data_IF_183138207103
#
_entry.id   IF_183138207103
#
_cell.length_a   1.000
_cell.length_b   1.000
_cell.length_c   1.000
_cell.angle_alpha   90.00
_cell.angle_beta   90.00
_cell.angle_gamma   90.00
#
_symmetry.space_group_name_H-M   'P 1'
#
loop_
_entity.id
_entity.type
_entity.pdbx_description
1 polymer ?
#
# COMPACT_ATOMS: atom_id res chain seq x y z
N UNK A 1 -5.53 -28.14 39.96
CA UNK A 1 -4.96 -27.23 39.57
C UNK A 1 -4.47 -27.02 38.13
N UNK A 2 -4.92 -25.92 37.95
CA UNK A 2 -4.96 -25.32 36.64
C UNK A 2 -3.60 -24.51 36.23
N UNK A 3 -2.86 -25.25 35.56
CA UNK A 3 -1.15 -24.88 35.07
C UNK A 3 -1.53 -23.42 34.85
N UNK A 4 -0.58 -22.33 34.78
CA UNK A 4 -0.27 -21.32 34.31
C UNK A 4 -0.06 -21.02 32.85
N UNK A 5 0.63 -22.39 31.82
CA UNK A 5 0.79 -22.40 30.70
C UNK A 5 -0.90 -22.77 29.65
N UNK A 6 -1.85 -23.52 30.84
CA UNK A 6 -3.31 -23.66 30.27
C UNK A 6 -4.09 -22.87 29.72
N UNK A 7 -3.74 -21.71 30.80
CA UNK A 7 -4.83 -20.33 30.41
C UNK A 7 -4.13 -19.54 29.78
N UNK A 8 -2.40 -19.75 29.30
CA UNK A 8 -1.68 -18.90 27.96
C UNK A 8 -2.52 -19.25 27.09
N UNK A 9 -2.27 -20.59 27.11
CA UNK A 9 -2.31 -21.48 25.60
C UNK A 9 -3.90 -21.43 25.22
N UNK A 10 -5.24 -21.58 26.25
CA UNK A 10 -6.97 -21.50 26.12
C UNK A 10 -6.75 -19.72 26.21
N UNK A 11 -6.31 -18.91 26.15
CA UNK A 11 -6.52 -17.41 26.48
C UNK A 11 -6.22 -17.10 25.07
N UNK A 12 -5.20 -17.15 24.04
CA UNK A 12 -4.56 -16.53 23.12
C UNK A 12 -5.06 -16.85 21.61
N UNK A 13 -5.93 -18.49 21.89
CA UNK A 13 -6.77 -19.00 20.77
C UNK A 13 -8.02 -18.69 20.66
N UNK A 14 -8.81 -18.21 21.59
CA UNK A 14 -10.28 -18.03 21.84
C UNK A 14 -10.62 -16.64 22.58
N UNK A 15 -10.28 -15.80 23.30
CA UNK A 15 -10.45 -14.94 23.59
C UNK A 15 -10.44 -13.73 22.75
N UNK A 16 -9.56 -13.63 21.72
CA UNK A 16 -9.19 -12.64 20.97
C UNK A 16 -10.48 -12.90 19.93
N UNK A 17 -10.62 -13.71 19.59
CA UNK A 17 -12.31 -13.73 18.65
C UNK A 17 -13.47 -13.16 19.34
N UNK A 18 -13.10 -13.61 21.40
CA UNK A 18 -14.36 -13.33 21.64
C UNK A 18 -14.61 -11.58 22.30
N UNK A 19 -13.54 -11.22 22.31
CA UNK A 19 -13.11 -10.03 22.88
C UNK A 19 -13.51 -8.63 21.70
N UNK A 20 -13.23 -9.36 20.93
CA UNK A 20 -14.02 -8.33 19.29
C UNK A 20 -15.04 -8.05 19.77
N UNK A 21 -15.95 -9.36 19.43
CA UNK A 21 -17.62 -9.20 19.54
C UNK A 21 -17.99 -8.51 21.12
N UNK A 22 -17.05 -8.59 22.17
CA UNK A 22 -17.95 -7.44 23.16
C UNK A 22 -17.90 -6.18 22.75
N UNK A 23 -19.00 -5.53 23.04
CA UNK A 23 -18.55 -3.90 22.51
C UNK A 23 -17.50 -3.15 23.15
N UNK A 24 -16.84 -3.29 24.38
CA UNK A 24 -16.00 -2.81 24.73
C UNK A 24 -14.35 -3.44 23.62
N UNK A 25 -14.50 -4.62 23.14
CA UNK A 25 -13.29 -5.07 22.18
C UNK A 25 -13.71 -4.34 21.05
N UNK A 26 -14.63 -3.96 20.50
CA UNK A 26 -15.06 -3.46 19.25
C UNK A 26 -14.64 -1.90 19.31
N UNK A 27 -15.14 -1.56 20.51
CA UNK A 27 -14.41 -0.03 20.90
C UNK A 27 -12.82 0.40 21.07
N UNK A 28 -12.13 -0.86 21.70
CA UNK A 28 -10.79 -0.77 21.51
C UNK A 28 -10.22 -0.63 20.30
N UNK A 29 -10.58 -1.68 18.97
CA UNK A 29 -10.20 -1.88 18.36
C UNK A 29 -10.57 -0.81 17.08
N UNK A 30 -11.86 -0.71 16.94
CA UNK A 30 -12.36 0.70 16.65
C UNK A 30 -11.88 1.98 16.73
N UNK A 31 -11.04 2.36 17.96
CA UNK A 31 -10.48 3.69 18.62
C UNK A 31 -8.90 3.32 18.62
N UNK A 32 -8.61 2.31 17.96
CA UNK A 32 -7.16 1.93 17.21
C UNK A 32 -6.45 2.10 18.65
N UNK A 33 -6.83 1.70 19.88
CA UNK A 33 -6.38 1.00 20.99
C UNK A 33 -5.82 -0.12 21.01
N UNK A 34 -6.15 -1.04 20.74
CA UNK A 34 -6.05 -2.34 20.01
C UNK A 34 -5.42 -2.47 18.69
N UNK A 35 -5.01 -3.22 18.47
CA UNK A 35 -4.41 -3.63 16.84
C UNK A 35 -5.63 -4.40 15.87
N UNK A 36 -5.75 -4.42 15.12
CA UNK A 36 -6.52 -4.99 13.89
C UNK A 36 -7.89 -4.19 13.36
N UNK A 37 -7.73 -2.84 13.28
CA UNK A 37 -9.04 -2.10 12.67
C UNK A 37 -8.95 -2.53 11.28
N UNK A 38 -8.21 -2.56 10.34
CA UNK A 38 -8.28 -3.17 9.07
C UNK A 38 -8.77 -4.18 8.95
N UNK A 39 -8.43 -4.95 9.69
CA UNK A 39 -9.19 -6.33 9.70
C UNK A 39 -10.67 -6.67 10.29
N UNK A 40 -10.59 -6.03 10.98
CA UNK A 40 -12.15 -5.72 11.67
C UNK A 40 -12.94 -5.22 10.91
N UNK A 41 -12.70 -3.46 9.56
CA UNK A 41 -13.30 -3.06 9.19
C UNK A 41 -13.63 -4.25 7.58
N UNK A 42 -12.59 -4.89 7.71
CA UNK A 42 -12.78 -5.40 6.36
C UNK A 42 -14.03 -7.14 6.57
N UNK A 43 -13.75 -7.09 8.04
CA UNK A 43 -14.77 -8.62 8.32
C UNK A 43 -16.26 -7.47 8.64
N UNK A 44 -16.22 -6.59 8.73
CA UNK A 44 -17.49 -5.71 8.88
C UNK A 44 -18.34 -5.60 7.45
N UNK A 45 -17.38 -5.42 6.04
CA UNK A 45 -17.44 -4.98 5.40
C UNK A 45 -17.32 -3.37 4.39
N UNK A 46 -16.68 -2.54 5.70
CA UNK A 46 -16.24 -0.97 5.38
C UNK A 46 -15.20 -0.89 4.66
N UNK A 47 -13.95 -2.18 4.09
CA UNK A 47 -13.32 -1.85 2.88
C UNK A 47 -14.48 -1.54 1.61
N UNK A 48 -14.43 -1.00 0.97
CA UNK A 48 -15.39 -0.76 0.20
C UNK A 48 -14.69 -1.25 -0.91
N UNK A 49 -14.79 -1.81 -2.53
CA UNK A 49 -14.42 -2.49 -3.47
C UNK A 49 -13.68 -1.46 -4.40
N UNK A 50 -12.27 -1.47 -4.57
CA UNK A 50 -11.55 -0.88 -5.59
C UNK A 50 -11.91 -1.15 -6.88
N UNK A 51 -12.58 0.08 -7.51
CA UNK A 51 -13.07 0.26 -8.64
C UNK A 51 -11.89 -0.16 -9.92
N UNK A 52 -12.92 -0.99 -11.05
CA UNK A 52 -12.12 -1.58 -12.16
C UNK A 52 -10.52 -0.73 -12.54
N UNK A 53 -9.65 -0.59 -12.88
CA UNK A 53 -8.84 0.66 -13.48
C UNK A 53 -9.59 0.99 -14.73
N UNK A 54 -9.18 2.39 -15.34
CA UNK A 54 -9.28 2.85 -16.72
C UNK A 54 -8.90 1.81 -17.34
N UNK A 55 -9.36 2.34 -18.73
CA UNK A 55 -8.50 1.19 -20.12
C UNK A 55 -7.22 1.86 -20.44
N UNK A 56 -7.49 3.02 -20.76
CA UNK A 56 -6.24 4.05 -20.59
C UNK A 56 -5.27 3.20 -19.90
N UNK A 57 -3.94 2.94 -20.10
CA UNK A 57 -2.48 2.80 -19.40
C UNK A 57 -1.20 3.42 -20.24
N UNK A 58 -0.37 3.20 -19.48
CA UNK A 58 1.06 3.54 -20.17
C UNK A 58 2.13 2.37 -18.85
N UNK A 59 2.90 2.01 -20.24
CA UNK A 59 4.34 1.17 -20.18
C UNK A 59 4.74 1.76 -19.08
N UNK A 60 5.03 1.22 -18.06
CA UNK A 60 5.80 1.34 -16.60
C UNK A 60 7.38 1.40 -17.11
N UNK A 61 8.23 2.26 -16.87
CA UNK A 61 9.57 2.45 -16.67
C UNK A 61 10.32 1.72 -15.18
N UNK A 62 11.66 0.83 -15.53
CA UNK A 62 12.00 0.41 -14.04
C UNK A 62 13.18 1.34 -14.64
N UNK A 63 13.76 1.42 -13.29
CA UNK A 63 15.49 1.96 -13.13
C UNK A 63 15.98 1.11 -11.89
N UNK A 64 17.23 1.19 -11.80
CA UNK A 64 18.10 0.74 -10.74
C UNK A 64 19.56 1.40 -10.32
N UNK A 65 19.72 1.58 -9.35
CA UNK A 65 20.90 2.83 -8.87
C UNK A 65 21.78 2.19 -7.83
N UNK A 66 23.01 2.50 -7.70
CA UNK A 66 23.71 2.21 -6.42
C UNK A 66 23.22 3.49 -5.55
N UNK A 67 22.42 3.30 -4.31
CA UNK A 67 22.39 4.28 -2.75
C UNK A 67 23.54 4.37 -2.25
N UNK A 68 24.21 5.24 -2.25
CA UNK A 68 25.21 5.59 -1.57
C UNK A 68 25.07 5.44 0.09
N UNK A 69 23.81 6.13 0.37
CA UNK A 69 23.80 5.79 2.04
C UNK A 69 23.07 4.61 2.02
N UNK A 70 21.98 3.81 1.30
CA UNK A 70 21.65 2.55 1.76
C UNK A 70 23.07 1.25 1.50
N UNK A 71 23.97 2.04 1.01
CA UNK A 71 24.87 0.84 0.80
C UNK A 71 24.55 -0.38 -0.49
N UNK A 72 23.34 -0.03 -1.19
CA UNK A 72 22.96 -0.98 -2.14
C UNK A 72 22.13 -0.76 -2.92
N UNK A 73 22.08 -1.47 -4.24
CA UNK A 73 21.31 -1.15 -5.31
C UNK A 73 19.25 -0.66 -4.26
N UNK A 74 19.08 0.43 -5.45
CA UNK A 74 17.77 0.28 -5.15
C UNK A 74 16.73 0.34 -6.59
N UNK A 75 15.66 0.34 -6.65
CA UNK A 75 14.79 0.09 -7.67
C UNK A 75 13.48 1.12 -7.75
N UNK A 76 13.48 1.74 -9.03
CA UNK A 76 12.43 2.64 -8.90
C UNK A 76 11.39 1.90 -10.05
N UNK A 77 10.00 2.31 -9.88
CA UNK A 77 9.27 2.07 -11.05
C UNK A 77 8.58 3.61 -11.60
N UNK A 78 8.73 3.83 -13.09
CA UNK A 78 8.34 5.41 -13.12
C UNK A 78 6.72 4.70 -14.47
N UNK A 79 6.45 5.57 -13.93
CA UNK A 79 4.21 6.00 -14.63
C UNK A 79 4.73 7.30 -15.58
N UNK A 80 4.65 7.07 -17.21
CA UNK A 80 4.43 8.42 -17.86
C UNK A 80 3.29 8.19 -17.63
N UNK A 81 2.98 10.13 -17.79
CA UNK A 81 1.71 10.23 -18.42
C UNK A 81 0.87 10.00 -19.28
N UNK A 82 1.65 9.49 -20.44
CA UNK A 82 1.02 9.11 -21.55
C UNK A 82 2.09 8.16 -22.32
N UNK A 83 1.38 7.23 -22.95
CA UNK A 83 2.36 6.25 -23.60
C UNK A 83 3.61 6.85 -25.06
N UNK A 84 4.20 6.59 -24.56
CA UNK A 84 5.67 7.50 -25.59
C UNK A 84 6.24 8.84 -25.11
N UNK A 85 5.38 9.47 -24.44
CA UNK A 85 5.65 10.64 -23.78
C UNK A 85 7.04 10.44 -22.77
N UNK A 86 7.64 11.80 -23.15
CA UNK A 86 9.06 12.02 -22.72
C UNK A 86 8.39 12.81 -21.66
N UNK A 87 9.74 12.01 -20.40
CA UNK A 87 9.16 12.64 -19.18
C UNK A 87 10.38 13.85 -18.76
N UNK A 88 10.75 14.40 -19.86
CA UNK A 88 11.71 15.21 -19.46
C UNK A 88 11.51 16.56 -19.34
N UNK A 89 11.64 17.43 -18.34
CA UNK A 89 11.07 18.40 -17.77
C UNK A 89 9.84 18.31 -16.65
N UNK A 90 9.24 17.05 -17.14
CA UNK A 90 8.04 17.28 -16.33
C UNK A 90 8.42 16.37 -14.31
N UNK A 91 7.32 17.87 -13.88
CA UNK A 91 7.14 17.50 -12.51
C UNK A 91 6.91 16.22 -12.18
N UNK A 92 7.64 15.80 -10.82
CA UNK A 92 7.14 14.27 -10.53
C UNK A 92 6.85 13.87 -9.25
N UNK A 93 6.13 13.04 -8.99
CA UNK A 93 5.15 12.85 -7.80
C UNK A 93 5.59 11.41 -7.23
N UNK A 94 6.66 11.46 -5.98
CA UNK A 94 7.03 10.05 -5.43
C UNK A 94 5.66 9.36 -4.96
N UNK A 95 5.54 8.08 -5.25
CA UNK A 95 4.71 7.34 -4.68
C UNK A 95 4.98 6.21 -4.11
N UNK A 96 4.42 5.63 -2.78
CA UNK A 96 5.10 4.92 -1.82
C UNK A 96 3.90 3.59 -1.28
N UNK A 97 5.06 2.69 -1.81
CA UNK A 97 4.29 0.89 -1.42
C UNK A 97 4.06 0.33 -0.28
N UNK A 98 3.21 1.04 0.90
CA UNK A 98 3.13 0.10 1.90
C UNK A 98 3.98 -1.05 2.55
N UNK A 99 3.69 -1.50 3.88
CA UNK A 99 4.17 -2.29 4.40
C UNK A 99 4.48 -3.56 4.08
N UNK A 100 5.83 -4.00 3.65
CA UNK A 100 6.15 -5.44 2.59
C UNK A 100 5.56 -5.18 1.63
N UNK A 101 5.33 -4.19 0.81
CA UNK A 101 5.53 -3.74 -0.95
C UNK A 101 6.80 -3.59 -1.33
N UNK A 102 6.41 -2.84 -2.58
CA UNK A 102 7.80 -2.71 -3.72
C UNK A 102 7.68 -1.52 -4.69
N UNK A 103 8.12 -0.99 -5.37
CA UNK A 103 7.93 0.03 -6.08
C UNK A 103 6.82 -0.61 -7.20
N UNK A 104 6.68 -1.77 -7.95
CA UNK A 104 6.59 -2.28 -8.56
C UNK A 104 4.58 -2.66 -7.73
N UNK A 105 4.75 -3.27 -6.59
CA UNK A 105 3.26 -3.47 -6.18
C UNK A 105 2.58 -2.32 -5.44
N UNK A 106 3.17 -1.25 -5.37
CA UNK A 106 2.36 0.14 -4.97
C UNK A 106 1.83 0.73 -6.48
N UNK A 107 2.94 0.28 -7.72
CA UNK A 107 2.17 1.06 -9.23
C UNK A 107 0.80 -0.01 -9.57
N UNK A 108 0.79 -1.40 -9.32
CA UNK A 108 -0.13 -2.48 -9.61
C UNK A 108 -0.94 -2.34 -8.67
N UNK A 109 -1.32 -2.25 -7.24
CA UNK A 109 -1.95 -2.13 -6.35
C UNK A 109 -3.23 -1.12 -6.61
N UNK A 110 -2.62 -0.35 -6.72
CA UNK A 110 -3.78 0.80 -6.89
C UNK A 110 -3.70 1.68 -8.53
N UNK A 111 -2.73 1.03 -8.92
CA UNK A 111 -3.60 1.08 -10.94
C UNK A 111 -3.27 2.15 -11.29
N UNK A 112 -1.29 2.52 -10.92
CA UNK A 112 -1.36 3.97 -11.09
C UNK A 112 -0.70 4.38 -12.58
N UNK A 113 -0.82 2.83 -13.38
CA UNK A 113 -0.13 2.94 -14.66
C UNK A 113 -1.62 3.50 -15.70
N UNK A 114 -2.38 3.17 -15.02
CA UNK A 114 -3.83 3.12 -15.20
C UNK A 114 -4.40 4.91 -15.48
N UNK A 115 -4.45 4.97 -14.28
CA UNK A 115 -5.63 6.37 -13.65
C UNK A 115 -4.63 7.48 -13.55
N UNK A 116 -3.15 7.81 -13.75
CA UNK A 116 -2.64 8.94 -14.50
C UNK A 116 -2.80 9.33 -15.89
N UNK A 117 -2.32 8.34 -16.82
CA UNK A 117 -2.84 8.67 -18.22
C UNK A 117 -4.08 9.19 -18.54
N UNK A 118 -5.13 8.50 -17.90
CA UNK A 118 -6.43 8.47 -17.97
C UNK A 118 -6.79 9.82 -17.47
N UNK A 119 -6.53 10.74 -16.44
CA UNK A 119 -6.53 11.72 -15.34
C UNK A 119 -5.95 13.20 -16.36
N UNK A 120 -4.92 12.78 -17.01
CA UNK A 120 -4.16 13.45 -17.86
C UNK A 120 -5.03 13.55 -19.52
N UNK A 121 -5.19 12.09 -19.96
CA UNK A 121 -5.92 12.25 -21.28
C UNK A 121 -7.20 13.16 -21.32
N UNK A 122 -7.91 12.88 -20.20
CA UNK A 122 -9.35 13.67 -19.68
C UNK A 122 -9.02 14.94 -19.55
N UNK A 123 -7.60 15.73 -19.12
CA UNK A 123 -7.80 17.14 -18.90
C UNK A 123 -7.42 17.38 -17.43
N UNK A 124 -8.18 16.28 -16.41
CA UNK A 124 -8.20 16.14 -15.24
C UNK A 124 -6.75 17.11 -14.21
N UNK A 125 -5.51 16.54 -14.43
CA UNK A 125 -4.21 17.19 -14.56
C UNK A 125 -3.64 17.51 -15.34
N UNK A 126 -2.63 18.14 -15.03
CA UNK A 126 -1.23 18.97 -15.84
C UNK A 126 -0.67 17.46 -16.01
N UNK A 127 -0.17 17.27 -16.98
CA UNK A 127 0.66 16.06 -17.23
C UNK A 127 2.51 15.88 -16.21
N UNK A 128 2.67 15.02 -15.46
CA UNK A 128 3.85 14.51 -14.32
C UNK A 128 3.90 13.00 -14.60
N UNK A 129 5.61 13.08 -14.15
CA UNK A 129 5.32 11.51 -13.77
C UNK A 129 5.37 11.01 -12.20
N UNK A 130 4.86 9.94 -11.99
CA UNK A 130 4.88 9.35 -10.64
C UNK A 130 6.10 8.48 -10.86
N UNK A 131 6.95 8.02 -9.75
CA UNK A 131 7.73 7.63 -9.84
C UNK A 131 7.51 6.59 -7.93
N UNK A 132 7.39 5.27 -8.25
CA UNK A 132 7.53 4.34 -6.65
C UNK A 132 8.91 3.90 -6.27
N UNK A 133 9.50 3.80 -5.51
CA UNK A 133 10.87 3.61 -5.28
C UNK A 133 11.12 2.53 -4.03
N UNK A 134 11.63 1.61 -4.30
CA UNK A 134 11.76 0.37 -3.40
C UNK A 134 12.72 0.50 -1.91
N UNK A 135 11.25 0.64 -1.09
CA UNK A 135 11.97 1.20 0.73
C UNK A 135 12.67 -0.26 1.19
N UNK A 136 12.81 -1.44 1.00
CA UNK A 136 13.63 -2.46 1.12
C UNK A 136 12.71 -2.81 1.85
N UNK A 137 13.66 -4.03 2.60
CA UNK A 137 12.59 -5.13 3.07
C UNK A 137 11.97 -4.97 4.77
N UNK A 138 10.54 -5.07 4.99
CA UNK A 138 9.73 -4.56 6.08
C UNK A 138 10.04 -3.54 6.63
N UNK A 139 10.27 -2.42 5.87
CA UNK A 139 10.59 -0.88 5.82
C UNK A 139 8.69 -0.40 6.00
N UNK A 140 8.63 0.66 6.86
CA UNK A 140 7.27 1.32 5.87
C UNK A 140 7.83 2.35 5.15
N UNK A 141 9.26 3.49 5.60
CA UNK A 141 9.51 3.87 4.41
C UNK A 141 10.86 4.39 4.78
N UNK A 142 12.04 3.28 5.11
CA UNK A 142 13.14 3.64 5.62
C UNK A 142 14.00 2.06 5.51
#
# INVERSE_FOLDING_TARGET
MIGRRALLLGGLGGLGAAAAMSGTGYALVENEVLPGKVRLDRALGRCGEVPAPPAASAAVQRMAWRSAHRRTTVTATIVPPAEGRSLRGLPVAVALHGSGGTAASAVSSLALDHYLPDAVANGGVPPFALVAVDGGPDTYWH
#
